data_IF_779677419923
#
_entry.id   IF_779677419923
#
_cell.length_a   1.000
_cell.length_b   1.000
_cell.length_c   1.000
_cell.angle_alpha   90.00
_cell.angle_beta   90.00
_cell.angle_gamma   90.00
#
_symmetry.space_group_name_H-M   'P 1'
#
loop_
_entity.id
_entity.type
_entity.pdbx_description
1 polymer ?
#
# COMPACT_ATOMS: atom_id res chain seq x y z
N UNK A 1 11.23 -13.52 15.08
CA UNK A 1 10.78 -12.39 13.70
C UNK A 1 9.35 -12.72 13.64
N UNK A 2 8.57 -11.35 13.85
CA UNK A 2 7.04 -11.02 13.83
C UNK A 2 6.78 -11.83 12.38
N UNK A 3 5.22 -12.24 12.74
CA UNK A 3 4.36 -12.13 11.56
C UNK A 3 4.33 -10.97 10.60
N UNK A 4 4.51 -11.05 9.23
CA UNK A 4 4.35 -9.53 8.44
C UNK A 4 2.73 -10.03 7.80
N UNK A 5 2.56 -8.45 7.68
CA UNK A 5 0.72 -8.69 7.64
C UNK A 5 1.21 -8.11 5.99
N UNK A 6 -0.08 -7.96 5.05
CA UNK A 6 -0.07 -7.84 3.92
C UNK A 6 -1.56 -6.43 4.22
N UNK A 7 -1.07 -4.99 3.26
CA UNK A 7 -1.69 -4.35 3.10
C UNK A 7 -2.49 -3.58 1.75
N UNK A 8 -3.41 -3.53 1.32
CA UNK A 8 -3.72 -2.54 0.11
C UNK A 8 -3.81 -1.42 0.32
N UNK A 9 -2.73 -0.69 -0.86
CA UNK A 9 -3.14 1.01 -0.35
C UNK A 9 -3.27 1.96 -1.27
N UNK A 10 -3.86 2.73 -1.06
CA UNK A 10 -4.04 3.57 -2.11
C UNK A 10 -3.95 4.80 -1.70
N UNK A 11 -3.55 5.46 -2.81
CA UNK A 11 -3.09 7.17 -2.56
C UNK A 11 -4.43 7.89 -3.26
N UNK A 12 -4.73 8.96 -2.90
CA UNK A 12 -5.75 9.69 -3.61
C UNK A 12 -6.03 11.09 -3.10
N UNK A 13 -7.11 11.95 -3.86
CA UNK A 13 -7.05 13.67 -3.56
C UNK A 13 -8.49 14.30 -3.54
N UNK A 14 -8.79 15.05 -2.12
CA UNK A 14 -10.21 15.04 -2.21
C UNK A 14 -10.74 15.89 -3.75
N UNK A 15 -11.50 15.42 -3.94
CA UNK A 15 -12.95 16.38 -4.64
C UNK A 15 -13.90 16.73 -4.03
N UNK A 16 -14.63 17.79 -4.73
CA UNK A 16 -15.78 18.69 -4.51
C UNK A 16 -16.31 17.64 -5.86
N UNK A 17 -17.29 17.11 -4.95
CA UNK A 17 -18.80 16.78 -5.82
C UNK A 17 -19.38 17.93 -6.15
N UNK A 18 -20.23 17.86 -7.03
CA UNK A 18 -21.42 18.80 -7.71
C UNK A 18 -22.00 19.33 -6.29
N UNK A 19 -22.39 18.53 -5.25
CA UNK A 19 -23.14 18.93 -4.34
C UNK A 19 -22.14 19.77 -3.42
N UNK A 20 -21.51 19.74 -3.79
CA UNK A 20 -20.15 21.02 -2.57
C UNK A 20 -19.48 20.17 -1.49
N UNK A 21 -19.89 18.42 -1.39
CA UNK A 21 -19.10 17.76 -0.44
C UNK A 21 -18.22 17.00 -0.96
N UNK A 22 -16.67 17.31 -0.05
CA UNK A 22 -15.86 16.38 -0.07
C UNK A 22 -15.99 15.45 -0.05
N UNK A 23 -15.04 14.76 -1.30
CA UNK A 23 -14.85 13.28 -1.94
C UNK A 23 -13.68 13.02 -2.41
N UNK A 24 -12.94 11.78 -1.08
CA UNK A 24 -12.25 11.28 -1.23
C UNK A 24 -11.73 10.53 -2.59
N UNK A 25 -11.09 10.58 -3.38
CA UNK A 25 -11.10 9.79 -4.69
C UNK A 25 -9.72 8.72 -4.79
N UNK A 26 -9.02 7.56 -4.78
CA UNK A 26 -8.03 6.94 -5.25
C UNK A 26 -7.92 7.18 -6.46
N UNK A 27 -6.52 7.54 -7.07
CA UNK A 27 -6.32 7.02 -8.41
C UNK A 27 -5.49 5.89 -9.02
N UNK A 28 -4.40 5.20 -7.34
CA UNK A 28 -3.72 4.28 -7.32
C UNK A 28 -3.90 3.74 -5.97
N UNK A 29 -3.25 2.08 -6.99
CA UNK A 29 -2.92 1.45 -5.49
C UNK A 29 -1.91 0.42 -5.67
N UNK A 30 -1.72 -0.36 -4.66
CA UNK A 30 -0.47 -1.20 -4.64
C UNK A 30 -0.58 -2.36 -3.30
N UNK A 31 -0.28 -3.17 -3.25
CA UNK A 31 0.30 -3.96 -2.60
C UNK A 31 1.03 -3.72 -1.65
N UNK A 32 1.56 -4.06 -0.30
CA UNK A 32 2.64 -3.31 0.27
C UNK A 32 2.95 -3.98 1.70
N UNK A 33 3.48 -4.70 2.33
CA UNK A 33 4.40 -5.50 3.13
C UNK A 33 4.82 -5.44 4.44
N UNK A 34 4.20 -5.10 5.64
CA UNK A 34 4.97 -4.78 6.82
C UNK A 34 4.79 -5.64 8.24
N UNK A 35 5.32 -5.33 9.35
CA UNK A 35 5.05 -5.63 10.51
C UNK A 35 3.69 -5.14 11.50
N UNK A 36 3.48 -3.59 10.90
CA UNK A 36 2.29 -3.01 11.16
C UNK A 36 2.35 -1.42 10.38
N UNK A 37 1.60 -0.94 10.48
CA UNK A 37 1.11 0.61 9.23
C UNK A 37 2.62 1.26 9.19
N UNK A 38 2.88 1.75 10.61
CA UNK A 38 4.45 2.46 10.61
C UNK A 38 5.03 1.93 9.41
N UNK A 39 5.44 0.45 9.57
CA UNK A 39 6.46 0.13 8.84
C UNK A 39 6.07 -0.18 7.40
N UNK A 40 4.85 -0.37 6.96
CA UNK A 40 4.90 -0.83 5.67
C UNK A 40 4.77 0.53 5.39
N UNK A 41 4.27 1.72 5.92
CA UNK A 41 4.25 2.93 5.06
C UNK A 41 6.04 3.23 5.01
N UNK A 42 7.18 3.03 5.79
CA UNK A 42 8.12 3.02 5.43
C UNK A 42 8.70 1.82 4.85
N UNK A 43 8.22 0.96 4.20
CA UNK A 43 9.08 0.28 3.08
C UNK A 43 8.53 0.60 1.98
N UNK A 44 7.60 1.28 1.80
CA UNK A 44 7.52 1.67 0.48
C UNK A 44 7.32 3.17 0.36
N UNK A 45 7.98 4.09 1.21
CA UNK A 45 8.61 4.95 1.41
C UNK A 45 10.08 4.73 0.49
N UNK A 46 10.81 3.79 1.30
CA UNK A 46 11.71 3.10 0.54
C UNK A 46 11.44 2.69 -1.07
N UNK A 47 11.15 1.73 -1.21
CA UNK A 47 11.00 1.46 -2.40
C UNK A 47 10.30 2.26 -3.75
N UNK A 48 9.23 3.32 -3.29
CA UNK A 48 8.25 4.12 -3.94
C UNK A 48 8.21 5.19 -3.52
N UNK A 49 9.31 6.38 -3.33
CA UNK A 49 9.67 7.73 -2.40
C UNK A 49 8.21 8.34 -3.14
N UNK A 50 8.18 8.24 -4.30
CA UNK A 50 7.04 9.27 -5.32
C UNK A 50 5.64 9.08 -5.27
N UNK A 51 5.46 8.07 -4.19
CA UNK A 51 3.91 6.94 -4.10
C UNK A 51 3.49 7.85 -3.38
N UNK A 52 3.76 8.59 -2.32
CA UNK A 52 3.57 9.76 -1.66
C UNK A 52 3.60 11.11 -1.41
N UNK A 53 4.03 11.76 -3.02
CA UNK A 53 4.47 13.16 -3.78
C UNK A 53 3.25 13.72 -4.32
N UNK A 54 2.74 14.66 -3.92
CA UNK A 54 1.47 15.22 -4.47
C UNK A 54 -0.06 14.68 -4.08
N UNK A 55 -0.36 14.06 -3.15
CA UNK A 55 -1.68 13.73 -2.92
C UNK A 55 -1.77 14.25 -1.00
N UNK A 56 -3.41 14.29 -1.31
CA UNK A 56 -3.94 14.76 0.02
C UNK A 56 -3.93 13.88 1.35
N UNK A 57 -3.96 12.48 0.94
CA UNK A 57 -3.98 11.69 1.70
C UNK A 57 -3.89 9.77 1.19
N UNK A 58 -3.79 8.96 2.06
CA UNK A 58 -3.64 7.43 1.24
C UNK A 58 -4.58 6.90 2.65
N UNK A 59 -5.07 5.73 1.91
CA UNK A 59 -6.08 4.91 2.37
C UNK A 59 -5.12 3.35 2.92
N UNK A 60 -5.47 3.11 3.74
CA UNK A 60 -5.06 1.20 3.25
C UNK A 60 -6.14 0.31 4.47
N UNK A 61 -5.88 -1.13 3.77
CA UNK A 61 -6.78 -1.88 4.60
C UNK A 61 -5.90 -2.92 4.67
N UNK A 62 -5.89 -3.98 5.91
CA UNK A 62 -4.81 -5.12 6.32
C UNK A 62 -5.98 -6.49 5.50
N UNK A 63 -4.90 -6.79 4.30
CA UNK A 63 -5.62 -8.19 3.78
C UNK A 63 -4.82 -9.35 3.97
N UNK A 64 -5.40 -10.60 3.93
CA UNK A 64 -5.02 -11.98 4.02
C UNK A 64 -3.72 -11.88 2.97
N UNK A 65 -2.94 -13.15 3.16
CA UNK A 65 -1.57 -13.11 2.14
C UNK A 65 -2.59 -14.34 1.10
N UNK A 66 -3.76 -14.37 0.44
CA UNK A 66 -4.61 -15.04 -0.10
C UNK A 66 -4.94 -14.15 -1.39
N UNK A 67 -5.77 -13.36 -0.82
CA UNK A 67 -6.12 -11.78 -1.04
C UNK A 67 -4.57 -10.86 -1.78
N UNK A 68 -3.84 -10.87 -1.21
CA UNK A 68 -2.63 -10.47 -1.27
C UNK A 68 -2.18 -11.26 -3.42
N UNK A 69 -1.56 -12.40 -2.83
CA UNK A 69 -1.23 -13.02 -3.93
C UNK A 69 -2.04 -12.81 -5.08
N UNK A 70 -3.23 -12.71 -5.05
CA UNK A 70 -4.68 -12.39 -5.85
C UNK A 70 -4.31 -11.07 -6.62
N UNK A 71 -4.28 -10.43 -5.91
CA UNK A 71 -3.72 -8.86 -6.25
C UNK A 71 -2.15 -8.59 -6.80
N UNK A 72 -1.00 -9.23 -6.17
CA UNK A 72 0.05 -9.31 -6.93
C UNK A 72 0.06 -9.97 -8.21
N UNK A 73 -0.90 -11.05 -8.35
CA UNK A 73 -0.94 -11.98 -9.70
C UNK A 73 0.16 -13.17 -9.22
N UNK A 74 0.63 -13.01 -8.20
CA UNK A 74 2.05 -13.86 -7.94
C UNK A 74 2.06 -14.60 -6.14
N UNK A 75 2.91 -15.03 -5.95
CA UNK A 75 3.47 -14.90 -4.54
C UNK A 75 3.94 -13.95 -4.30
N UNK A 76 3.52 -13.39 -3.49
CA UNK A 76 3.82 -11.47 -2.91
C UNK A 76 4.70 -11.55 -1.98
N UNK A 77 5.37 -13.09 -1.16
CA UNK A 77 6.49 -12.94 -0.39
C UNK A 77 7.64 -12.99 -1.53
N UNK A 78 7.81 -13.64 -2.67
CA UNK A 78 8.98 -13.59 -3.52
C UNK A 78 8.84 -12.18 -4.38
N UNK A 79 7.99 -11.44 -4.15
CA UNK A 79 8.26 -10.08 -4.49
C UNK A 79 9.16 -9.09 -3.52
N UNK A 80 8.06 -8.82 -2.36
CA UNK A 80 8.60 -8.21 -1.46
C UNK A 80 9.93 -8.82 -0.97
N UNK A 81 10.70 -9.89 -0.34
CA UNK A 81 11.64 -10.42 -0.39
C UNK A 81 12.68 -9.71 -1.32
N UNK A 82 12.61 -9.36 -2.27
CA UNK A 82 13.72 -9.22 -3.27
C UNK A 82 12.86 -7.34 -3.83
N UNK A 83 12.43 -7.07 -3.57
CA UNK A 83 12.40 -5.64 -3.24
C UNK A 83 12.56 -5.00 -2.11
N UNK A 84 12.23 -5.41 -1.02
CA UNK A 84 12.99 -4.88 0.00
C UNK A 84 14.28 -5.55 0.72
N UNK A 85 14.74 -6.33 0.27
CA UNK A 85 16.13 -6.82 0.32
C UNK A 85 16.14 -7.71 2.00
N UNK A 86 14.73 -7.90 1.99
CA UNK A 86 15.01 -8.95 3.06
C UNK A 86 14.70 -10.47 2.55
N UNK A 87 16.16 -10.90 2.16
CA UNK A 87 16.91 -12.43 2.20
C UNK A 87 16.78 -13.10 3.18
N UNK A 88 15.40 -13.64 3.66
CA UNK A 88 15.51 -15.02 4.86
C UNK A 88 17.10 -15.65 4.91
#
# INVERSE_FOLDING_TARGET
>A
MGNYKYYSIARGRYRYTRSGNPKFETDSGLVARGYDVPDMLANVGKAHPSFFHMYDGITWTEIDKEQADILCGKDCDKIFDKEYGLTT
#
